data_IF_200720278192
#
_entry.id   IF_200720278192
#
_cell.length_a   1.000
_cell.length_b   1.000
_cell.length_c   1.000
_cell.angle_alpha   90.00
_cell.angle_beta   90.00
_cell.angle_gamma   90.00
#
_symmetry.space_group_name_H-M   'P 1'
#
loop_
_entity.id
_entity.type
_entity.pdbx_description
1 polymer ?
#
# COMPACT_ATOMS: atom_id res chain seq x y z
N UNK A 1 5.15 1.58 -10.09
CA UNK A 1 5.36 1.45 -8.87
C UNK A 1 7.08 1.82 -9.03
N UNK A 2 7.62 1.85 -7.51
CA UNK A 2 9.25 2.10 -7.25
C UNK A 2 9.22 0.61 -6.16
N UNK A 3 10.57 -0.58 -6.98
CA UNK A 3 10.52 -1.36 -5.70
C UNK A 3 11.57 -0.64 -4.95
N UNK A 4 11.36 -1.67 -3.31
CA UNK A 4 12.32 -0.81 -2.45
C UNK A 4 12.12 -1.91 -1.20
N UNK A 5 13.35 -1.87 -0.70
CA UNK A 5 14.02 -2.97 0.11
C UNK A 5 13.26 -2.88 1.19
N UNK A 6 13.75 -3.86 2.18
CA UNK A 6 12.60 -3.69 4.10
C UNK A 6 13.53 -2.40 4.90
N UNK A 7 14.47 -2.69 4.32
CA UNK A 7 15.24 -1.22 4.92
C UNK A 7 15.04 0.08 4.35
N UNK A 8 14.66 0.20 3.38
CA UNK A 8 14.02 1.30 3.00
C UNK A 8 12.63 1.79 3.29
N UNK A 9 11.78 0.85 3.28
CA UNK A 9 10.73 0.52 3.94
C UNK A 9 10.36 1.25 5.42
N UNK A 10 11.31 1.15 6.24
CA UNK A 10 11.27 1.07 7.40
C UNK A 10 11.91 2.71 7.64
N UNK A 11 12.50 3.26 6.72
CA UNK A 11 12.93 4.69 6.66
C UNK A 11 11.60 5.73 6.39
N UNK A 12 10.87 4.95 5.12
CA UNK A 12 10.17 5.62 4.83
C UNK A 12 9.11 5.64 6.03
N UNK A 13 8.68 4.76 6.85
CA UNK A 13 7.85 5.02 7.45
C UNK A 13 8.47 5.76 8.85
N UNK A 14 9.40 5.64 9.75
CA UNK A 14 9.64 6.32 10.52
C UNK A 14 10.14 8.36 9.55
N UNK A 15 9.93 8.25 8.33
CA UNK A 15 10.15 9.58 7.66
C UNK A 15 8.82 9.95 7.30
N UNK A 16 7.99 10.27 8.53
CA UNK A 16 6.01 10.62 8.80
C UNK A 16 6.14 11.86 7.56
N UNK A 17 6.60 12.17 6.33
CA UNK A 17 6.32 12.85 5.89
C UNK A 17 5.30 12.44 4.26
N UNK A 18 6.15 11.47 3.89
CA UNK A 18 5.37 10.35 2.53
C UNK A 18 3.77 9.90 3.16
N UNK A 19 3.23 9.80 2.14
CA UNK A 19 2.44 9.10 1.91
C UNK A 19 2.18 8.24 0.66
N UNK A 20 2.12 6.46 1.02
CA UNK A 20 2.43 5.51 -0.23
C UNK A 20 1.47 4.66 0.47
N UNK A 21 1.24 3.97 -0.10
CA UNK A 21 0.62 2.64 -0.83
C UNK A 21 1.75 1.60 -1.09
N UNK A 22 1.57 0.54 -0.14
CA UNK A 22 2.53 -0.79 -0.06
C UNK A 22 1.85 -2.53 -0.66
N UNK A 23 2.50 -3.25 -1.20
CA UNK A 23 1.61 -4.20 -1.54
C UNK A 23 2.90 -4.99 -0.67
N UNK A 24 2.11 -5.92 0.28
CA UNK A 24 2.85 -6.88 0.82
C UNK A 24 1.64 -8.47 1.34
N UNK A 25 2.00 -9.34 0.91
CA UNK A 25 1.79 -10.99 0.48
C UNK A 25 0.16 -10.86 0.43
N UNK A 26 0.00 -9.70 -1.25
CA UNK A 26 -1.24 -9.27 -1.77
C UNK A 26 -1.91 -8.67 -0.75
N UNK A 27 -1.54 -8.00 0.09
CA UNK A 27 -2.62 -6.67 0.81
C UNK A 27 -1.88 -5.45 0.46
N UNK A 28 -2.68 -4.96 0.55
CA UNK A 28 -2.52 -3.29 0.08
C UNK A 28 -2.27 -2.79 1.57
N UNK A 29 -1.66 -2.01 2.19
CA UNK A 29 -1.41 -1.11 2.71
C UNK A 29 -1.33 0.47 2.61
N UNK A 30 -1.96 1.28 3.39
CA UNK A 30 -1.75 2.65 3.17
C UNK A 30 -1.26 3.60 4.57
N UNK A 31 -0.15 3.84 4.20
CA UNK A 31 1.04 4.61 4.96
C UNK A 31 0.82 6.25 4.98
N UNK A 32 0.29 6.83 6.33
CA UNK A 32 0.36 8.22 6.47
C UNK A 32 0.56 8.58 8.03
N UNK A 33 1.68 9.33 7.72
CA UNK A 33 2.32 10.08 8.83
C UNK A 33 2.94 8.97 10.46
N UNK A 34 3.48 8.27 9.01
CA UNK A 34 3.91 6.60 10.13
C UNK A 34 2.78 5.51 10.78
N UNK A 35 1.56 5.91 10.36
CA UNK A 35 0.55 5.18 10.74
C UNK A 35 0.58 4.36 9.17
N UNK A 36 0.14 3.11 9.74
CA UNK A 36 -0.19 1.24 8.88
C UNK A 36 -1.39 1.33 8.87
N UNK A 37 -2.86 1.70 7.73
CA UNK A 37 -4.01 1.15 7.37
C UNK A 37 -3.83 0.10 6.56
N UNK A 38 -4.62 -1.63 6.55
CA UNK A 38 -4.46 -2.35 6.00
C UNK A 38 -5.99 -2.29 5.03
N UNK A 39 -5.97 -2.62 3.66
CA UNK A 39 -7.42 -2.76 2.83
C UNK A 39 -8.48 -3.80 3.48
N UNK A 40 -9.55 -3.02 3.55
CA UNK A 40 -10.27 -4.70 3.53
C UNK A 40 -10.56 -5.52 2.53
N UNK A 41 -10.77 -6.95 2.73
CA UNK A 41 -10.88 -8.04 1.49
C UNK A 41 -11.46 -7.65 0.48
N UNK A 42 -12.76 -6.79 0.56
CA UNK A 42 -13.39 -6.46 -0.74
C UNK A 42 -12.89 -5.76 -1.46
N UNK A 43 -12.29 -4.35 -0.78
CA UNK A 43 -11.35 -3.34 -1.71
C UNK A 43 -9.89 -3.88 -2.23
N UNK A 44 -9.27 -4.96 -0.94
CA UNK A 44 -8.01 -5.41 -1.09
C UNK A 44 -8.58 -5.74 -2.56
N UNK A 45 -9.39 -6.58 -3.29
CA UNK A 45 -9.90 -7.70 -4.16
C UNK A 45 -9.82 -6.18 -5.82
N UNK A 46 -10.64 -5.34 -5.47
CA UNK A 46 -10.84 -4.25 -6.12
C UNK A 46 -9.22 -3.77 -6.58
N UNK A 47 -8.42 -3.53 -5.41
CA UNK A 47 -6.93 -3.18 -6.03
C UNK A 47 -6.30 -4.00 -6.50
N UNK A 48 -6.42 -5.27 -6.06
CA UNK A 48 -5.45 -6.40 -7.15
C UNK A 48 -6.08 -6.41 -8.46
N UNK A 49 -7.08 -6.66 -8.51
CA UNK A 49 -7.98 -6.55 -10.26
C UNK A 49 -7.10 -4.91 -10.94
N UNK A 50 -7.30 -3.90 -10.14
CA UNK A 50 -6.38 -2.71 -10.46
C UNK A 50 -5.11 -2.62 -10.70
N UNK A 51 -4.32 -3.54 -10.03
CA UNK A 51 -2.93 -3.51 -10.15
C UNK A 51 -2.48 -4.58 -11.12
N UNK A 52 -3.31 -5.42 -11.56
CA UNK A 52 -3.34 -6.77 -12.79
C UNK A 52 -3.39 -6.10 -13.83
N UNK A 53 -4.44 -5.03 -14.44
CA UNK A 53 -4.81 -4.27 -15.32
C UNK A 53 -3.40 -3.11 -15.52
N UNK A 54 -2.90 -2.73 -14.14
CA UNK A 54 -1.69 -1.97 -14.54
C UNK A 54 -0.45 -2.61 -15.20
N UNK A 55 -0.08 -3.85 -14.71
CA UNK A 55 1.04 -4.46 -15.06
C UNK A 55 0.44 -5.62 -16.26
N UNK A 56 -0.38 -5.47 -16.98
CA UNK A 56 -1.22 -5.81 -18.72
C UNK A 56 -1.32 -4.65 -19.41
N UNK A 57 -0.40 -3.51 -18.62
CA UNK A 57 -0.22 -2.06 -19.39
C UNK A 57 -2.04 -1.87 -20.23
N UNK A 58 -2.81 -1.93 -19.11
CA UNK A 58 -4.32 -1.62 -20.19
C UNK A 58 -4.55 -0.27 -19.06
N UNK A 59 -3.65 -0.32 -18.52
CA UNK A 59 -4.25 1.25 -17.56
C UNK A 59 -2.48 2.28 -16.69
N UNK A 60 -2.56 3.28 -17.45
CA UNK A 60 -1.40 3.76 -16.83
C UNK A 60 -0.89 4.75 -15.20
N UNK A 61 -0.40 4.65 -15.15
CA UNK A 61 0.31 5.49 -13.99
C UNK A 61 -1.06 6.66 -13.05
N UNK A 62 -1.08 7.23 -14.49
CA UNK A 62 -2.32 7.92 -13.58
C UNK A 62 -3.63 7.84 -13.57
N UNK A 63 -4.43 7.16 -13.99
CA UNK A 63 -5.16 5.83 -13.66
C UNK A 63 -5.02 5.24 -12.10
N UNK A 64 -4.02 4.41 -12.39
CA UNK A 64 -3.54 3.46 -11.24
C UNK A 64 -3.78 4.20 -9.69
N UNK A 65 -2.70 5.79 -9.98
CA UNK A 65 -2.77 6.75 -8.88
C UNK A 65 -4.22 6.86 -8.58
N UNK A 66 -4.83 7.63 -9.61
CA UNK A 66 -6.48 8.07 -9.39
C UNK A 66 -7.20 7.10 -8.76
N UNK A 67 -7.54 5.55 -9.54
CA UNK A 67 -7.89 4.59 -8.72
C UNK A 67 -7.16 4.25 -6.72
N UNK A 68 -6.45 4.01 -6.61
CA UNK A 68 -5.43 4.45 -5.78
C UNK A 68 -6.31 5.11 -4.81
N UNK A 69 -6.03 6.49 -5.10
CA UNK A 69 -6.89 7.42 -4.17
C UNK A 69 -8.29 7.59 -3.77
N UNK A 70 -9.41 7.16 -5.21
CA UNK A 70 -10.10 7.07 -4.89
C UNK A 70 -10.62 6.15 -3.79
N UNK A 71 -10.19 4.62 -3.55
CA UNK A 71 -10.74 3.55 -2.97
C UNK A 71 -10.15 4.21 -1.47
N UNK A 72 -8.98 4.93 -1.82
CA UNK A 72 -8.78 5.22 -0.09
C UNK A 72 -9.34 5.98 0.53
N UNK A 73 -10.27 7.01 -0.02
CA UNK A 73 -10.79 8.20 0.04
C UNK A 73 -12.13 7.52 0.24
N UNK A 74 -12.56 6.60 -0.45
CA UNK A 74 -14.15 5.73 -0.29
C UNK A 74 -14.08 4.99 0.88
N UNK A 75 -12.52 4.11 1.47
CA UNK A 75 -12.58 3.73 2.71
C UNK A 75 -12.55 4.76 4.17
N UNK A 76 -11.51 5.79 4.25
CA UNK A 76 -11.63 6.92 5.18
C UNK A 76 -12.96 6.87 5.55
N UNK A 77 -14.31 7.27 4.09
CA UNK A 77 -15.32 7.85 4.24
C UNK A 77 -16.20 6.77 5.38
N UNK A 78 -16.21 5.50 5.07
CA UNK A 78 -16.51 4.37 5.61
C UNK A 78 -16.36 4.13 7.19
N UNK A 79 -14.39 4.50 7.11
CA UNK A 79 -14.40 4.19 8.62
C UNK A 79 -13.86 2.97 8.29
N UNK A 80 -13.26 2.13 7.21
CA UNK A 80 -12.86 0.64 7.04
C UNK A 80 -11.76 0.11 6.98
N UNK A 81 -10.62 1.26 7.38
CA UNK A 81 -9.69 1.29 7.77
C UNK A 81 -8.75 0.23 8.92
N UNK A 82 -8.60 -0.71 8.60
CA UNK A 82 -7.67 -1.44 10.02
C UNK A 82 -6.49 -0.69 10.29
N UNK A 83 -6.50 -0.06 11.08
CA UNK A 83 -4.92 0.39 11.66
C UNK A 83 -4.03 -0.61 12.17
N UNK A 84 -2.78 -1.33 11.85
CA UNK A 84 -2.26 -2.59 12.14
C UNK A 84 -1.48 -2.23 13.09
N UNK A 85 -0.86 -3.33 13.54
CA UNK A 85 0.10 -2.68 14.50
C UNK A 85 1.39 -2.83 13.88
N UNK A 86 2.49 -1.66 13.96
CA UNK A 86 3.49 -1.46 13.41
C UNK A 86 4.10 -2.40 13.50
N UNK A 87 4.05 -2.97 14.74
CA UNK A 87 5.29 -4.31 15.32
C UNK A 87 5.25 -5.43 14.25
N UNK A 88 4.02 -5.66 14.23
CA UNK A 88 3.27 -7.09 13.65
C UNK A 88 3.31 -7.21 12.23
N UNK A 89 3.71 -5.69 11.57
CA UNK A 89 3.99 -5.61 9.95
C UNK A 89 5.25 -5.91 10.08
N UNK A 90 5.96 -5.03 10.84
CA UNK A 90 7.78 -5.49 10.73
C UNK A 90 8.15 -6.73 10.68
N UNK A 91 7.80 -7.21 11.68
CA UNK A 91 8.14 -8.29 12.08
C UNK A 91 7.59 -9.32 10.47
N UNK A 92 6.83 -9.61 9.74
CA UNK A 92 6.26 -9.92 8.73
C UNK A 92 7.14 -9.71 8.06
N UNK A 93 7.65 -8.02 7.39
CA UNK A 93 8.64 -7.41 6.51
C UNK A 93 9.73 -7.96 7.02
N UNK A 94 10.20 -7.77 7.88
CA UNK A 94 11.58 -8.94 8.52
C UNK A 94 12.15 -9.98 8.12
N UNK A 95 11.07 -10.74 7.99
CA UNK A 95 11.14 -11.79 7.54
C UNK A 95 11.32 -12.23 5.91
N UNK A 96 10.93 -11.35 5.28
CA UNK A 96 10.96 -11.47 3.60
C UNK A 96 11.75 -11.07 2.95
N UNK A 97 12.39 -12.12 2.10
CA UNK A 97 13.58 -12.52 1.58
C UNK A 97 12.89 -10.98 0.42
N UNK A 98 11.80 -10.87 -0.34
CA UNK A 98 11.64 -10.20 -1.40
C UNK A 98 11.58 -8.32 -1.22
N UNK A 99 11.95 -7.63 -2.15
CA UNK A 99 11.90 -6.30 -2.29
C UNK A 99 10.28 -6.00 -2.19
N UNK A 100 10.07 -5.24 -1.55
CA UNK A 100 8.35 -4.21 -1.72
C UNK A 100 8.32 -3.65 -2.62
N UNK A 101 6.68 -3.53 -3.25
CA UNK A 101 6.42 -2.63 -4.01
C UNK A 101 5.73 -1.83 -3.74
N UNK A 102 6.23 -0.04 -4.04
CA UNK A 102 5.34 0.86 -3.57
C UNK A 102 4.49 1.99 -4.79
N UNK A 103 3.64 2.52 -4.46
CA UNK A 103 3.09 4.00 -5.01
C UNK A 103 3.44 4.75 -4.28
N UNK A 104 4.02 5.92 -4.98
CA UNK A 104 3.48 7.22 -3.91
C UNK A 104 2.91 8.15 -4.21
N UNK A 105 2.44 9.12 -3.47
CA UNK A 105 1.01 9.93 -4.30
C UNK A 105 1.96 11.34 -4.14
#
# INVERSE_FOLDING_TARGET
>A
MKKITPKMFITLLENKEERFVVVINHWFYYIEQGRIYRFQQHNNTKMLTLLSSFYADEIDDLLMKDGLKKSIIDQIKYDWFTDVWKETLMERIGRSYYDLEVFFF
#
